data_IF_075831934245
#
_entry.id   IF_075831934245
#
_cell.length_a   1.000
_cell.length_b   1.000
_cell.length_c   1.000
_cell.angle_alpha   90.00
_cell.angle_beta   90.00
_cell.angle_gamma   90.00
#
_symmetry.space_group_name_H-M   'P 1'
#
loop_
_entity.id
_entity.type
_entity.pdbx_description
1 polymer ?
#
# COMPACT_ATOMS: atom_id res chain seq x y z
N UNK A 1 -4.50 -17.61 -7.49
CA UNK A 1 -3.64 -16.11 -7.01
C UNK A 1 -3.13 -16.74 -8.51
N UNK A 2 -3.05 -15.43 -9.24
CA UNK A 2 -2.82 -15.07 -10.40
C UNK A 2 -0.73 -15.15 -10.88
N UNK A 3 0.09 -14.70 -9.58
CA UNK A 3 1.50 -14.29 -9.55
C UNK A 3 1.57 -16.31 -9.67
N UNK A 4 1.05 -17.17 -9.01
CA UNK A 4 1.58 -18.46 -8.74
C UNK A 4 1.00 -19.15 -10.10
N UNK A 5 0.47 -18.88 -11.18
CA UNK A 5 0.15 -19.87 -12.58
C UNK A 5 1.89 -19.51 -13.68
N UNK A 6 2.10 -20.49 -14.14
CA UNK A 6 3.24 -20.60 -14.95
C UNK A 6 3.12 -19.60 -16.12
N UNK A 7 2.18 -20.03 -16.81
CA UNK A 7 1.92 -18.82 -17.76
C UNK A 7 3.08 -18.97 -18.65
N UNK A 8 2.84 -20.46 -19.56
CA UNK A 8 3.81 -20.32 -20.57
C UNK A 8 3.95 -19.74 -21.76
N UNK A 9 2.32 -19.30 -22.20
CA UNK A 9 2.09 -18.12 -22.98
C UNK A 9 2.67 -16.23 -22.93
N UNK A 10 3.17 -16.34 -21.50
CA UNK A 10 3.35 -15.07 -21.31
C UNK A 10 1.80 -13.79 -21.15
N UNK A 11 0.95 -14.39 -21.40
CA UNK A 11 -0.48 -13.49 -21.57
C UNK A 11 -0.96 -12.77 -19.94
N UNK A 12 -0.54 -13.06 -19.10
CA UNK A 12 -0.48 -12.72 -18.13
C UNK A 12 -0.17 -11.44 -18.13
N UNK A 13 -0.37 -10.43 -17.35
CA UNK A 13 0.11 -8.62 -17.16
C UNK A 13 -0.21 -8.12 -15.81
N UNK A 14 0.51 -7.41 -15.00
CA UNK A 14 0.06 -7.09 -14.23
C UNK A 14 -1.19 -5.97 -14.41
N UNK A 15 -2.05 -5.78 -13.51
CA UNK A 15 -3.25 -4.87 -13.53
C UNK A 15 -2.23 -3.31 -13.32
N UNK A 16 -1.23 -3.35 -12.75
CA UNK A 16 -0.31 -1.72 -12.01
C UNK A 16 1.17 -2.34 -11.56
N UNK A 17 1.77 -1.36 -11.36
CA UNK A 17 3.07 -1.46 -10.76
C UNK A 17 3.42 -2.19 -9.67
N UNK A 18 2.74 -1.90 -8.52
CA UNK A 18 2.60 -2.13 -7.28
C UNK A 18 1.76 -3.57 -6.82
N UNK A 19 1.09 -4.37 -8.18
CA UNK A 19 0.57 -5.37 -7.64
C UNK A 19 1.07 -6.60 -7.86
N UNK A 20 1.30 -7.24 -6.71
CA UNK A 20 2.08 -8.48 -6.45
C UNK A 20 1.34 -9.41 -6.67
N UNK A 21 0.41 -10.10 -6.22
CA UNK A 21 -0.37 -11.27 -6.54
C UNK A 21 -1.08 -11.39 -7.86
N UNK A 22 -1.84 -10.19 -8.16
CA UNK A 22 -2.96 -10.56 -9.40
C UNK A 22 -2.33 -10.07 -10.07
N UNK A 23 -3.21 -10.73 -11.66
CA UNK A 23 -2.34 -11.14 -12.84
C UNK A 23 -3.60 -10.61 -13.77
N UNK A 24 -4.04 -10.36 -14.86
CA UNK A 24 -5.04 -9.88 -15.56
C UNK A 24 -4.51 -10.34 -17.03
N UNK A 25 -5.09 -10.78 -17.69
CA UNK A 25 -4.75 -10.80 -19.60
C UNK A 25 -6.26 -9.82 -20.29
N UNK A 26 -5.30 -9.15 -21.12
CA UNK A 26 -6.19 -8.14 -21.87
C UNK A 26 -6.77 -8.39 -23.06
N UNK A 27 -7.46 -8.15 -23.48
CA UNK A 27 -7.85 -8.42 -25.06
C UNK A 27 -8.89 -7.59 -25.29
N UNK A 28 -8.26 -7.09 -26.72
CA UNK A 28 -8.97 -5.69 -27.95
C UNK A 28 -10.10 -6.06 -28.75
N UNK A 29 -10.00 -8.00 -28.68
CA UNK A 29 -11.00 -8.06 -29.67
C UNK A 29 -12.05 -9.63 -28.60
N UNK A 30 -13.23 -9.88 -29.85
CA UNK A 30 -13.56 -11.15 -29.56
C UNK A 30 -12.76 -12.62 -30.27
N UNK A 31 -12.05 -12.31 -31.26
CA UNK A 31 -11.60 -13.08 -31.61
C UNK A 31 -10.53 -13.70 -30.81
N UNK A 32 -9.49 -12.92 -30.12
CA UNK A 32 -8.68 -12.85 -29.63
C UNK A 32 -9.13 -14.00 -27.96
N UNK A 33 -10.27 -13.39 -27.93
CA UNK A 33 -10.81 -14.37 -26.69
C UNK A 33 -11.23 -15.90 -26.61
N UNK A 34 -11.54 -16.38 -28.05
CA UNK A 34 -11.90 -17.57 -28.79
C UNK A 34 -10.86 -18.38 -29.29
N UNK A 35 -9.55 -17.69 -29.51
CA UNK A 35 -8.62 -17.99 -29.71
C UNK A 35 -7.83 -18.43 -28.29
N UNK A 36 -8.01 -17.70 -27.20
CA UNK A 36 -6.96 -18.16 -26.02
C UNK A 36 -8.10 -18.65 -24.95
N UNK A 37 -9.31 -19.09 -25.12
CA UNK A 37 -10.89 -20.37 -24.64
C UNK A 37 -9.78 -21.22 -23.75
N UNK A 38 -9.16 -22.07 -24.67
CA UNK A 38 -8.49 -23.86 -24.02
C UNK A 38 -7.50 -23.01 -23.24
N UNK A 39 -6.77 -21.94 -23.36
CA UNK A 39 -5.68 -21.28 -22.20
C UNK A 39 -6.46 -20.57 -20.88
N UNK A 40 -7.27 -20.02 -21.17
CA UNK A 40 -7.76 -19.42 -20.43
C UNK A 40 -8.72 -20.90 -19.14
N UNK A 41 -9.08 -21.44 -19.74
CA UNK A 41 -9.81 -23.07 -18.73
C UNK A 41 -8.95 -23.46 -18.26
N UNK A 42 -7.07 -23.86 -18.60
CA UNK A 42 -6.35 -24.21 -17.90
C UNK A 42 -5.45 -23.52 -17.28
N UNK A 43 -5.60 -22.13 -17.34
CA UNK A 43 -5.27 -21.20 -15.99
C UNK A 43 -6.30 -21.09 -15.16
N UNK A 44 -7.78 -21.35 -15.16
CA UNK A 44 -8.64 -21.36 -14.30
C UNK A 44 -8.74 -22.91 -13.49
N UNK A 45 -7.99 -23.95 -14.16
CA UNK A 45 -7.95 -25.37 -13.42
C UNK A 45 -6.76 -24.99 -12.62
N UNK A 46 -5.86 -24.24 -13.08
CA UNK A 46 -4.18 -24.73 -12.10
C UNK A 46 -4.44 -23.46 -10.87
N UNK A 47 -5.05 -22.41 -11.60
CA UNK A 47 -6.03 -21.39 -10.43
C UNK A 47 -6.37 -22.17 -9.17
N UNK A 48 -6.86 -22.79 -9.23
CA UNK A 48 -8.08 -23.73 -8.59
C UNK A 48 -7.26 -24.94 -7.68
N UNK A 49 -6.27 -25.41 -8.70
CA UNK A 49 -5.19 -26.36 -7.89
C UNK A 49 -4.33 -25.75 -6.99
N UNK A 50 -3.85 -24.51 -6.90
CA UNK A 50 -2.97 -23.71 -6.62
C UNK A 50 -3.50 -23.27 -5.00
N UNK A 51 -5.32 -22.82 -5.26
CA UNK A 51 -6.27 -22.43 -3.89
C UNK A 51 -6.19 -23.68 -3.38
N UNK A 52 -6.01 -25.04 -3.49
CA UNK A 52 -6.86 -26.57 -2.98
C UNK A 52 -5.11 -26.72 -2.37
N UNK A 53 -4.20 -26.59 -3.27
CA UNK A 53 -2.63 -26.58 -2.46
C UNK A 53 -2.49 -25.66 -1.08
N UNK A 54 -3.13 -24.56 -1.08
CA UNK A 54 -2.83 -23.56 0.23
C UNK A 54 -2.53 -22.86 -0.25
N UNK A 55 -1.12 -22.52 -1.37
CA UNK A 55 -0.08 -22.08 -1.75
C UNK A 55 -0.73 -20.57 -1.71
N UNK A 56 0.07 -19.40 -0.68
CA UNK A 56 0.29 -18.20 -0.58
C UNK A 56 1.25 -17.28 -1.34
N UNK A 57 1.30 -16.23 -2.03
CA UNK A 57 1.69 -15.07 -2.50
C UNK A 57 2.33 -14.28 -1.03
N UNK A 58 3.09 -14.52 -1.05
CA UNK A 58 3.99 -13.63 0.12
C UNK A 58 4.16 -12.48 -0.51
N UNK A 59 3.39 -11.30 0.18
CA UNK A 59 3.66 -9.57 -0.31
C UNK A 59 5.20 -9.75 0.63
N UNK A 60 5.81 -9.36 -0.82
CA UNK A 60 7.21 -8.63 -0.76
C UNK A 60 6.96 -7.57 0.25
N UNK A 61 7.72 -6.75 1.22
CA UNK A 61 7.52 -5.39 2.41
C UNK A 61 9.05 -5.46 1.87
N UNK A 62 8.64 -4.53 0.94
CA UNK A 62 10.06 -3.80 0.19
C UNK A 62 9.50 -2.20 1.89
N UNK A 63 10.66 -1.80 2.33
CA UNK A 63 10.67 -0.96 3.28
C UNK A 63 10.96 -0.07 2.46
N UNK A 64 9.98 0.96 2.62
CA UNK A 64 10.25 2.60 2.27
C UNK A 64 11.50 3.24 3.13
N UNK A 65 12.54 3.48 1.87
CA UNK A 65 13.38 4.36 2.46
C UNK A 65 12.94 5.52 3.42
N UNK A 66 13.85 6.17 4.38
CA UNK A 66 13.59 6.77 5.39
C UNK A 66 14.28 8.26 4.32
N UNK A 67 13.79 9.57 4.66
CA UNK A 67 13.98 10.31 4.28
C UNK A 67 15.53 11.22 5.04
N UNK A 68 15.96 11.42 5.26
CA UNK A 68 17.43 12.00 5.44
C UNK A 68 16.96 12.75 6.34
N UNK A 69 15.81 14.12 6.38
CA UNK A 69 15.28 15.12 6.77
C UNK A 69 14.25 14.62 8.29
N UNK A 70 14.07 13.50 8.17
CA UNK A 70 13.10 12.43 8.81
C UNK A 70 14.08 11.38 9.68
N UNK A 71 14.83 10.95 9.30
CA UNK A 71 16.09 10.45 10.17
C UNK A 71 16.64 11.59 11.30
N UNK A 72 17.04 12.68 10.54
CA UNK A 72 17.50 13.56 11.64
C UNK A 72 16.48 14.17 12.78
N UNK A 73 15.12 13.84 12.75
CA UNK A 73 14.57 14.17 13.53
C UNK A 73 14.25 13.34 14.25
N UNK A 74 14.24 11.63 13.74
CA UNK A 74 14.27 10.64 14.63
C UNK A 74 15.62 10.31 16.13
N UNK A 75 16.54 10.99 15.18
CA UNK A 75 17.94 11.26 15.94
C UNK A 75 18.07 12.42 17.07
N UNK A 76 17.01 12.97 16.75
CA UNK A 76 17.19 14.20 17.59
C UNK A 76 16.17 14.14 18.58
N UNK A 77 15.30 13.09 18.78
CA UNK A 77 13.86 13.10 19.53
C UNK A 77 13.32 11.36 20.09
N UNK A 78 14.15 11.05 20.73
CA UNK A 78 14.06 9.62 21.19
C UNK A 78 12.47 9.26 21.43
N UNK A 79 11.49 10.17 21.96
CA UNK A 79 10.45 9.80 21.85
C UNK A 79 9.30 10.13 20.85
N UNK A 80 10.06 10.91 19.92
CA UNK A 80 9.25 10.88 18.31
C UNK A 80 10.00 9.44 17.50
N UNK A 81 10.98 8.98 17.72
CA UNK A 81 11.33 7.53 17.77
C UNK A 81 10.53 6.18 18.16
N UNK A 82 10.33 6.31 19.09
CA UNK A 82 9.85 5.17 19.60
C UNK A 82 8.18 5.63 19.39
N UNK A 83 7.29 6.39 19.06
CA UNK A 83 6.06 6.55 18.83
C UNK A 83 6.08 6.10 17.45
N UNK A 84 6.76 6.40 16.62
CA UNK A 84 7.21 5.99 14.74
C UNK A 84 7.12 4.49 14.85
N UNK A 85 8.22 4.17 15.67
CA UNK A 85 8.56 2.37 15.86
C UNK A 85 6.93 1.98 16.19
N UNK A 86 6.36 2.48 16.83
CA UNK A 86 5.10 1.75 17.70
C UNK A 86 3.84 1.68 16.69
N UNK A 87 4.20 2.54 15.51
CA UNK A 87 3.15 2.82 14.72
C UNK A 87 2.93 1.52 13.87
N UNK A 88 1.67 1.09 13.38
CA UNK A 88 1.78 -0.41 12.24
C UNK A 88 2.28 0.02 10.90
N UNK A 89 3.05 -1.21 10.21
CA UNK A 89 3.77 -1.19 9.43
C UNK A 89 3.09 -0.34 8.37
N UNK A 90 2.02 -0.51 8.01
CA UNK A 90 1.12 0.54 6.91
C UNK A 90 1.45 1.71 6.87
N UNK A 91 0.76 1.94 8.57
CA UNK A 91 1.04 3.65 9.16
C UNK A 91 2.47 4.38 9.03
N UNK A 92 4.20 3.63 9.04
CA UNK A 92 4.83 3.75 8.88
C UNK A 92 5.24 4.43 7.46
N UNK A 93 4.87 2.99 6.66
CA UNK A 93 4.99 3.34 5.55
C UNK A 93 4.19 4.87 4.59
N UNK A 94 3.08 4.72 5.31
CA UNK A 94 1.98 5.94 4.16
C UNK A 94 2.82 6.80 4.95
N UNK A 95 3.54 7.38 6.02
CA UNK A 95 4.61 8.65 6.22
C UNK A 95 5.61 8.67 5.52
N UNK A 96 6.35 7.80 5.60
CA UNK A 96 7.55 7.13 4.43
C UNK A 96 7.20 8.04 3.22
N UNK A 97 6.05 7.05 2.08
CA UNK A 97 5.69 7.69 1.18
C UNK A 97 5.50 8.93 1.28
N UNK A 98 4.88 9.86 1.81
CA UNK A 98 4.40 11.23 1.96
C UNK A 98 5.73 11.61 1.98
N UNK A 99 6.30 11.59 3.01
CA UNK A 99 7.55 12.39 3.04
C UNK A 99 8.16 12.43 1.81
N UNK A 100 8.92 11.05 1.36
CA UNK A 100 9.84 10.72 -0.06
C UNK A 100 9.01 11.70 -1.24
N UNK A 101 7.76 11.47 -1.12
CA UNK A 101 6.94 11.76 -2.70
C UNK A 101 7.53 13.32 -3.06
N UNK A 102 8.05 14.22 -1.81
CA UNK A 102 8.25 15.46 -2.21
C UNK A 102 10.01 15.61 -2.74
N UNK A 103 10.48 15.96 -4.09
CA UNK A 103 11.39 15.91 -4.87
C UNK A 103 12.15 17.13 -3.70
N UNK A 104 11.91 18.01 -3.35
CA UNK A 104 12.74 19.76 -2.65
C UNK A 104 12.49 19.46 -1.09
N UNK A 105 14.39 19.25 -0.72
CA UNK A 105 14.73 19.07 0.52
C UNK A 105 14.10 19.85 1.72
N UNK A 106 13.62 20.95 1.35
CA UNK A 106 12.67 21.75 1.75
C UNK A 106 11.46 21.44 2.44
N UNK A 107 10.68 21.13 1.28
CA UNK A 107 8.96 20.03 1.14
C UNK A 107 9.41 19.12 1.95
N UNK A 108 10.05 18.13 1.91
CA UNK A 108 10.39 17.22 2.90
C UNK A 108 10.32 17.18 4.47
N UNK A 109 11.19 18.51 4.62
CA UNK A 109 10.97 19.07 6.05
C UNK A 109 9.69 19.43 6.99
N UNK A 110 9.12 20.27 5.92
CA UNK A 110 7.78 20.88 6.05
C UNK A 110 6.77 19.64 6.27
N UNK A 111 6.95 18.79 5.47
CA UNK A 111 5.77 17.69 5.66
C UNK A 111 6.32 16.74 6.86
N UNK A 112 7.63 16.84 7.54
CA UNK A 112 7.48 15.97 8.41
C UNK A 112 7.44 16.40 9.98
N UNK A 113 8.15 17.80 9.94
CA UNK A 113 7.75 18.84 11.04
C UNK A 113 6.11 19.04 11.25
N UNK A 114 5.09 19.03 10.28
CA UNK A 114 4.07 18.89 10.30
C UNK A 114 3.08 17.88 11.54
N UNK A 115 3.45 16.71 10.93
CA UNK A 115 2.95 15.24 11.10
C UNK A 115 3.88 15.09 12.09
N UNK A 116 5.03 15.64 12.65
CA UNK A 116 5.45 15.24 14.40
C UNK A 116 4.17 14.41 15.27
N UNK A 117 3.68 16.35 15.57
CA UNK A 117 2.54 15.88 16.59
C UNK A 117 1.83 14.66 16.50
N UNK A 118 1.43 14.65 14.96
CA UNK A 118 0.20 12.90 14.91
C UNK A 118 1.08 11.64 14.85
N UNK A 119 2.42 11.72 14.74
CA UNK A 119 3.12 10.59 15.13
C UNK A 119 3.63 10.17 16.59
N UNK A 120 3.03 11.33 17.58
CA UNK A 120 3.47 11.56 18.54
C UNK A 120 2.27 10.99 19.21
N UNK A 121 0.87 11.30 18.91
CA UNK A 121 0.09 10.74 19.04
C UNK A 121 -0.53 9.19 18.76
N UNK A 122 0.15 8.82 18.20
CA UNK A 122 0.09 7.43 17.88
C UNK A 122 -0.99 7.09 16.60
N UNK A 123 -1.10 8.38 15.85
CA UNK A 123 -2.04 8.30 14.76
C UNK A 123 -1.26 8.11 13.36
N UNK A 124 -2.07 7.26 12.30
CA UNK A 124 -1.31 7.66 11.02
C UNK A 124 -1.86 8.65 9.83
N UNK A 125 -1.60 8.67 8.86
CA UNK A 125 -1.62 10.17 7.91
C UNK A 125 -3.00 10.32 7.71
N UNK A 126 -3.51 9.27 7.57
CA UNK A 126 -5.27 9.66 7.11
C UNK A 126 -5.95 9.01 7.90
N UNK A 127 -5.56 9.14 9.45
CA UNK A 127 -6.32 9.20 10.45
C UNK A 127 -7.14 10.41 10.89
N UNK A 128 -8.63 10.14 11.59
CA UNK A 128 -8.82 11.86 11.93
C UNK A 128 -8.65 12.56 13.47
N UNK A 129 -8.08 13.34 12.97
CA UNK A 129 -7.65 14.55 14.00
C UNK A 129 -8.78 15.09 14.73
N UNK A 130 -9.66 15.27 14.14
CA UNK A 130 -10.78 15.81 14.29
C UNK A 130 -11.30 15.97 15.99
N UNK A 131 -11.12 14.72 16.58
CA UNK A 131 -11.40 14.18 18.24
C UNK A 131 -13.03 14.10 17.70
N UNK A 132 -13.97 14.00 16.93
CA UNK A 132 -15.46 14.67 16.69
C UNK A 132 -15.82 13.57 15.34
N UNK A 133 -15.06 12.25 15.37
CA UNK A 133 -15.71 11.38 14.25
C UNK A 133 -16.05 10.16 15.36
N UNK A 134 -17.38 9.69 15.04
CA UNK A 134 -17.78 8.50 16.15
C UNK A 134 -16.75 6.94 15.37
N UNK A 135 -16.64 7.15 14.13
CA UNK A 135 -15.70 5.72 14.03
C UNK A 135 -14.30 5.71 13.48
N UNK A 136 -13.68 6.24 14.56
CA UNK A 136 -12.23 6.63 14.47
C UNK A 136 -12.01 4.55 14.12
N UNK A 137 -10.42 4.77 13.27
CA UNK A 137 -9.93 5.93 12.99
C UNK A 137 -9.72 7.14 12.40
N UNK A 138 -10.78 6.54 11.27
CA UNK A 138 -11.40 7.49 9.90
C UNK A 138 -12.02 8.46 10.49
N UNK A 139 -11.92 9.55 9.63
CA UNK A 139 -13.46 10.61 9.37
C UNK A 139 -14.76 9.86 9.08
N UNK A 140 -15.96 10.04 9.53
CA UNK A 140 -17.04 9.77 9.34
C UNK A 140 -17.84 10.81 8.61
N UNK A 141 -17.25 11.68 8.73
CA UNK A 141 -18.60 13.16 8.53
C UNK A 141 -19.14 13.37 9.55
N UNK A 142 -19.65 13.01 10.26
CA UNK A 142 -20.48 12.82 11.90
C UNK A 142 -20.24 14.51 12.48
N UNK A 143 -19.74 15.34 11.95
CA UNK A 143 -19.24 16.32 12.54
C UNK A 143 -19.20 18.31 11.39
N UNK A 144 -19.91 17.48 10.37
CA UNK A 144 -19.92 18.13 9.26
C UNK A 144 -20.99 19.42 9.25
N UNK A 145 -22.03 18.91 10.48
CA UNK A 145 -22.72 20.78 10.86
C UNK A 145 -22.36 21.24 12.15
N UNK A 146 -21.24 21.32 12.48
CA UNK A 146 -20.79 21.60 13.65
C UNK A 146 -20.06 22.88 13.25
N UNK A 147 -19.67 22.93 12.09
CA UNK A 147 -18.86 24.23 11.31
C UNK A 147 -19.46 25.67 10.94
#
# INVERSE_FOLDING_TARGET
>A
KGALLKDPLGVLSKPGENTQAARVVRFTSLQEIIELEPVLKSYIDEAIEVEQAGLKVEPKQEAEPIPAEFQAKLDESPALQTAFEALTPGRQRAYLMHFSAAKQSQTRMNRVEKYIPQILDGKGIHDCTCGLSQKLPACDGSHKSIR
#
